data_IF_277006402772
#
_entry.id   IF_277006402772
#
_cell.length_a   1.000
_cell.length_b   1.000
_cell.length_c   1.000
_cell.angle_alpha   90.00
_cell.angle_beta   90.00
_cell.angle_gamma   90.00
#
_symmetry.space_group_name_H-M   'P 1'
#
loop_
_entity.id
_entity.type
_entity.pdbx_description
1 polymer ?
#
# COMPACT_ATOMS: atom_id res chain seq x y z
N UNK A 1 12.94 -19.14 8.88
CA UNK A 1 12.77 -18.25 9.68
C UNK A 1 11.93 -18.61 10.33
N UNK A 2 11.58 -19.26 11.65
CA UNK A 2 10.65 -19.69 13.01
C UNK A 2 10.02 -18.27 12.95
N UNK A 3 8.26 -18.46 12.99
CA UNK A 3 7.93 -16.99 13.80
C UNK A 3 7.66 -17.23 15.11
N UNK A 4 8.60 -16.37 16.24
CA UNK A 4 8.17 -16.37 17.55
C UNK A 4 6.77 -17.37 17.46
N UNK A 5 5.91 -17.44 18.80
CA UNK A 5 4.69 -17.59 19.04
C UNK A 5 4.23 -16.44 19.76
N UNK A 6 4.77 -15.44 20.54
CA UNK A 6 4.45 -14.59 20.78
C UNK A 6 4.00 -13.30 20.02
N UNK A 7 3.76 -13.38 18.43
CA UNK A 7 3.21 -12.83 17.44
C UNK A 7 1.27 -12.77 17.22
N UNK A 8 1.01 -11.77 17.52
CA UNK A 8 -0.88 -11.77 17.09
C UNK A 8 -0.78 -12.61 15.63
N UNK A 9 -2.32 -13.47 15.69
CA UNK A 9 -2.09 -14.48 14.56
C UNK A 9 -2.45 -13.61 13.39
N UNK A 10 -2.69 -12.11 13.21
CA UNK A 10 -3.11 -11.37 12.13
C UNK A 10 -1.99 -11.51 11.56
N UNK A 11 -0.40 -11.15 11.87
CA UNK A 11 0.68 -10.62 11.36
C UNK A 11 1.67 -12.35 11.17
N UNK A 12 1.27 -13.27 12.13
CA UNK A 12 1.46 -14.70 11.57
C UNK A 12 0.67 -14.97 10.06
N UNK A 13 -0.64 -14.66 9.82
CA UNK A 13 -1.18 -15.03 8.88
C UNK A 13 -0.63 -14.30 7.55
N UNK A 14 -0.22 -12.74 8.07
CA UNK A 14 -0.07 -11.97 6.85
C UNK A 14 1.55 -12.76 6.30
N UNK A 15 2.50 -12.82 6.95
CA UNK A 15 4.12 -13.40 7.28
C UNK A 15 4.19 -14.43 5.97
N UNK A 16 3.00 -15.40 6.71
CA UNK A 16 3.31 -16.97 5.88
C UNK A 16 2.75 -16.92 4.36
N UNK A 17 1.57 -15.66 4.41
CA UNK A 17 0.79 -15.47 2.84
C UNK A 17 1.95 -14.66 2.14
N UNK A 18 2.98 -13.65 3.06
CA UNK A 18 4.14 -13.00 2.16
C UNK A 18 5.23 -13.82 1.66
N UNK A 19 5.66 -14.82 2.58
CA UNK A 19 6.60 -16.08 2.38
C UNK A 19 6.36 -17.01 1.16
N UNK A 20 4.75 -16.85 1.08
CA UNK A 20 4.38 -17.53 -0.21
C UNK A 20 4.12 -17.63 -1.46
N UNK A 21 4.30 -16.10 -1.32
CA UNK A 21 4.52 -15.05 -2.26
C UNK A 21 2.78 -14.84 -2.96
N UNK A 22 1.91 -14.48 -2.00
CA UNK A 22 0.30 -14.34 -2.48
C UNK A 22 0.41 -13.16 -2.58
N UNK A 23 1.36 -12.28 -2.09
CA UNK A 23 1.42 -10.67 -2.91
C UNK A 23 1.31 -10.73 -4.44
N UNK A 24 0.73 -9.32 -4.81
CA UNK A 24 0.79 -9.09 -6.62
C UNK A 24 2.45 -8.29 -6.58
N UNK A 25 3.58 -8.43 -7.32
CA UNK A 25 4.16 -8.04 -8.28
C UNK A 25 3.95 -6.59 -8.09
N UNK A 26 5.76 -5.98 -7.57
CA UNK A 26 5.29 -4.36 -7.80
C UNK A 26 5.30 -3.47 -9.19
N UNK A 27 5.42 -4.27 -9.96
CA UNK A 27 5.37 -4.20 -11.46
C UNK A 27 4.06 -3.82 -11.67
N UNK A 28 3.21 -4.59 -11.59
CA UNK A 28 1.99 -5.25 -11.93
C UNK A 28 0.61 -4.42 -11.75
N UNK A 29 -0.45 -4.15 -12.34
CA UNK A 29 -1.77 -3.06 -11.99
C UNK A 29 -2.37 -3.44 -10.93
N UNK A 30 -2.91 -2.75 -9.87
CA UNK A 30 -3.61 -3.56 -8.63
C UNK A 30 -4.89 -2.68 -9.16
N UNK A 31 -6.13 -3.75 -9.12
CA UNK A 31 -7.22 -3.08 -9.38
C UNK A 31 -8.29 -3.49 -8.20
N UNK A 32 -8.95 -2.69 -7.79
CA UNK A 32 -9.52 -2.92 -6.60
C UNK A 32 -10.79 -3.77 -6.14
N UNK A 33 -11.46 -3.91 -6.99
CA UNK A 33 -12.46 -5.19 -7.76
C UNK A 33 -12.41 -6.13 -8.20
N UNK A 34 -11.17 -6.33 -8.35
CA UNK A 34 -10.14 -7.81 -8.03
C UNK A 34 -9.97 -8.93 -7.43
N UNK A 35 -11.02 -9.64 -7.59
CA UNK A 35 -11.31 -10.55 -5.76
C UNK A 35 -9.76 -10.72 -5.38
N UNK A 36 -8.67 -10.96 -5.56
CA UNK A 36 -7.36 -11.41 -5.02
C UNK A 36 -6.34 -10.25 -4.62
N UNK A 37 -6.68 -9.11 -5.29
CA UNK A 37 -6.40 -7.84 -4.68
C UNK A 37 -6.40 -7.15 -3.92
N UNK A 38 -8.45 -7.21 -3.99
CA UNK A 38 -8.91 -7.13 -2.48
C UNK A 38 -8.70 -7.76 -1.89
N UNK A 39 -8.63 -9.02 -1.41
CA UNK A 39 -7.79 -9.67 -0.71
C UNK A 39 -6.85 -9.54 0.00
N UNK A 40 -5.44 -9.28 -0.66
CA UNK A 40 -4.35 -8.68 -0.24
C UNK A 40 -4.21 -7.27 0.27
N UNK A 41 -5.27 -6.37 -0.11
CA UNK A 41 -5.57 -5.31 0.54
C UNK A 41 -6.11 -5.28 1.72
N UNK A 42 -6.99 -5.63 2.10
CA UNK A 42 -7.64 -6.32 3.14
C UNK A 42 -6.91 -6.74 4.15
N UNK A 43 -5.97 -7.91 3.77
CA UNK A 43 -4.69 -8.36 4.61
C UNK A 43 -3.56 -7.20 5.10
N UNK A 44 -3.33 -6.33 4.44
CA UNK A 44 -2.38 -5.23 4.62
C UNK A 44 -3.04 -4.47 5.70
N UNK A 45 -4.37 -3.77 5.34
CA UNK A 45 -5.00 -2.55 5.98
C UNK A 45 -5.53 -3.47 7.63
N UNK A 46 -5.80 -4.84 7.36
CA UNK A 46 -5.69 -5.48 8.74
C UNK A 46 -4.59 -5.32 9.36
N UNK A 47 -3.38 -5.76 8.95
CA UNK A 47 -1.86 -5.76 9.82
C UNK A 47 -1.91 -4.13 9.89
N UNK A 48 -1.94 -2.98 9.46
CA UNK A 48 -2.24 -1.35 10.23
C UNK A 48 -3.32 -0.88 10.46
N UNK A 49 -3.88 -1.67 10.71
CA UNK A 49 -4.99 -1.10 11.77
C UNK A 49 -4.91 -1.75 12.96
N UNK A 50 -4.69 -3.21 13.24
CA UNK A 50 -4.24 -4.07 14.39
C UNK A 50 -2.70 -3.24 14.79
N UNK A 51 -2.20 -2.48 14.71
CA UNK A 51 -1.03 -1.96 14.76
C UNK A 51 -1.26 -1.14 16.40
N UNK A 52 0.10 -1.40 17.21
CA UNK A 52 -0.50 -1.04 18.67
C UNK A 52 -0.19 0.60 19.46
N UNK A 53 0.59 1.31 18.34
CA UNK A 53 0.64 2.58 18.23
C UNK A 53 1.09 3.19 16.68
N UNK A 54 1.14 4.00 16.85
CA UNK A 54 1.56 4.94 15.96
C UNK A 54 3.14 5.17 15.31
N UNK A 55 4.01 4.83 15.86
CA UNK A 55 5.19 4.28 15.70
C UNK A 55 5.40 2.90 14.79
N UNK A 56 4.76 1.90 15.59
CA UNK A 56 4.69 0.47 15.16
C UNK A 56 4.25 0.77 13.41
N UNK A 57 2.67 1.57 13.92
CA UNK A 57 2.07 1.67 11.92
C UNK A 57 2.67 2.22 11.21
N UNK A 58 3.65 3.17 11.31
CA UNK A 58 4.33 3.99 10.88
C UNK A 58 5.48 3.15 10.14
N UNK A 59 6.21 2.45 10.93
CA UNK A 59 7.36 1.41 10.43
C UNK A 59 6.96 0.19 9.80
N UNK A 60 5.51 -0.01 10.00
CA UNK A 60 5.38 -1.45 9.09
C UNK A 60 4.57 -0.59 7.60
N UNK A 61 4.13 0.79 7.92
CA UNK A 61 4.04 1.19 6.67
C UNK A 61 5.01 1.85 5.39
N UNK A 62 6.38 2.06 6.07
CA UNK A 62 7.59 2.09 5.44
C UNK A 62 8.35 0.92 5.21
N UNK A 63 8.02 0.18 5.75
CA UNK A 63 8.01 -1.48 5.29
C UNK A 63 7.09 -1.97 4.22
N UNK A 64 5.97 -2.17 4.32
CA UNK A 64 4.96 -2.23 3.20
C UNK A 64 5.25 -1.46 2.21
N UNK A 65 5.47 -0.36 1.88
CA UNK A 65 6.17 0.83 0.88
C UNK A 65 7.01 0.16 0.26
N UNK A 66 7.92 -0.63 0.58
CA UNK A 66 9.28 -0.83 0.31
C UNK A 66 9.20 -2.68 -0.43
N UNK A 67 8.36 -3.30 0.09
CA UNK A 67 8.00 -4.77 -0.31
C UNK A 67 7.01 -5.10 -0.78
N UNK A 68 6.00 -4.18 -1.06
CA UNK A 68 4.62 -4.51 -1.53
C UNK A 68 4.08 -3.58 -2.60
N UNK A 69 3.22 -4.16 -3.61
CA UNK A 69 2.98 -3.86 -4.93
C UNK A 69 1.63 -1.97 -4.18
N UNK A 70 2.43 -0.94 -5.26
CA UNK A 70 2.50 0.91 -5.15
C UNK A 70 1.04 0.96 -4.96
N UNK A 71 -0.14 0.13 -5.62
CA UNK A 71 -1.50 0.11 -5.64
C UNK A 71 -2.18 -0.25 -4.66
N UNK A 72 -1.67 -2.17 -4.36
CA UNK A 72 -1.95 -2.50 -2.93
C UNK A 72 -1.86 -1.54 -1.66
N UNK A 73 -0.23 -0.99 -1.32
CA UNK A 73 -0.57 -0.05 -0.25
C UNK A 73 -0.69 1.26 -0.52
N UNK A 74 -1.41 1.84 -1.15
CA UNK A 74 -1.99 2.71 -1.17
C UNK A 74 -3.37 2.87 -1.06
N UNK A 75 -4.14 1.90 -1.54
CA UNK A 75 -5.48 1.54 -1.18
C UNK A 75 -5.10 1.32 0.36
N UNK A 76 -4.71 0.00 1.22
CA UNK A 76 -4.23 -0.12 2.40
C UNK A 76 -4.39 0.62 3.16
N UNK A 77 -2.73 1.46 2.97
CA UNK A 77 -2.62 3.03 3.81
C UNK A 77 -3.86 3.76 4.03
N UNK A 78 -4.43 4.41 2.95
CA UNK A 78 -5.44 5.01 3.12
C UNK A 78 -6.73 5.08 3.57
N UNK A 79 -6.94 3.61 3.76
CA UNK A 79 -7.71 3.05 4.10
C UNK A 79 -7.79 2.96 5.86
N UNK A 80 -6.52 3.08 6.12
CA UNK A 80 -6.26 2.76 7.45
C UNK A 80 -6.01 3.71 7.94
N UNK A 81 -5.72 5.04 7.29
CA UNK A 81 -5.58 6.44 7.94
C UNK A 81 -7.33 6.76 8.28
N UNK A 82 -8.03 6.60 7.13
CA UNK A 82 -9.35 6.96 7.76
C UNK A 82 -10.21 6.03 8.69
N UNK A 83 -9.52 4.82 8.95
CA UNK A 83 -10.21 3.83 10.09
C UNK A 83 -9.52 4.15 11.51
N UNK A 84 -8.64 4.52 11.28
CA UNK A 84 -7.36 4.70 12.85
C UNK A 84 -8.11 6.01 13.51
N UNK A 85 -8.19 5.86 14.88
CA UNK A 85 -8.50 6.98 15.31
C UNK A 85 -7.55 8.26 15.67
N UNK A 86 -6.01 7.68 15.74
CA UNK A 86 -4.98 8.25 16.14
C UNK A 86 -4.37 9.27 14.95
N UNK A 87 -5.07 8.80 13.51
CA UNK A 87 -4.55 9.42 12.32
C UNK A 87 -5.85 10.14 11.45
N UNK A 88 -6.92 10.50 12.47
CA UNK A 88 -8.37 10.57 11.90
C UNK A 88 -8.19 12.04 11.38
N UNK A 89 -7.08 12.66 12.12
CA UNK A 89 -7.01 14.43 11.51
C UNK A 89 -5.77 14.96 10.63
N UNK A 90 -5.52 13.41 9.61
CA UNK A 90 -4.15 13.65 8.68
C UNK A 90 -5.21 14.16 7.21
N UNK A 91 -4.38 14.78 7.10
CA UNK A 91 -4.93 15.49 5.54
C UNK A 91 -4.02 14.29 4.74
N UNK A 92 -4.98 13.65 3.71
CA UNK A 92 -5.17 12.95 2.86
C UNK A 92 -5.05 13.66 1.39
N UNK A 93 -4.04 13.45 0.82
CA UNK A 93 -3.64 14.48 -0.52
C UNK A 93 -4.77 13.61 -1.44
N UNK A 94 -5.14 14.11 -2.20
CA UNK A 94 -6.63 13.59 -3.46
C UNK A 94 -5.64 12.71 -4.55
N UNK A 95 -6.06 12.07 -4.80
CA UNK A 95 -5.87 10.48 -6.01
C UNK A 95 -4.99 11.34 -6.66
N UNK A 96 -5.33 12.09 -7.38
CA UNK A 96 -4.81 12.83 -8.80
C UNK A 96 -3.02 13.18 -8.63
N UNK A 97 -2.75 13.93 -7.14
CA UNK A 97 -1.83 14.27 -6.72
C UNK A 97 -0.74 12.83 -6.56
N UNK A 98 -1.26 11.77 -6.12
CA UNK A 98 -0.24 10.53 -5.70
C UNK A 98 -0.57 10.10 -6.99
N UNK A 99 -1.63 9.77 -7.76
CA UNK A 99 -1.29 8.52 -8.74
C UNK A 99 -1.97 9.35 -10.02
N UNK A 100 -1.36 10.03 -10.47
CA UNK A 100 -1.64 11.19 -11.47
C UNK A 100 -2.45 10.29 -13.10
N UNK A 101 -2.00 8.68 -13.16
CA UNK A 101 -2.24 7.79 -14.49
C UNK A 101 -3.04 7.45 -14.71
N UNK A 102 -4.27 8.06 -13.33
CA UNK A 102 -6.18 7.59 -13.70
C UNK A 102 -6.74 9.06 -13.59
N UNK A 103 -6.04 10.17 -13.82
CA UNK A 103 -6.86 11.41 -13.88
C UNK A 103 -5.91 12.30 -15.10
N UNK A 104 -5.02 12.05 -15.91
CA UNK A 104 -4.66 13.06 -16.30
C UNK A 104 -4.24 11.88 -18.10
N UNK A 105 -4.66 12.57 -19.47
CA UNK A 105 -4.60 12.04 -20.40
C UNK A 105 -3.36 11.21 -20.93
N UNK A 106 -2.88 10.66 -21.42
CA UNK A 106 -1.78 9.65 -21.78
C UNK A 106 -0.93 10.39 -22.68
N UNK A 107 -1.11 11.54 -23.64
CA UNK A 107 -0.35 12.91 -24.45
C UNK A 107 0.33 13.84 -23.34
N UNK A 108 -0.52 14.14 -22.09
CA UNK A 108 -0.20 14.73 -21.51
C UNK A 108 1.37 14.18 -20.40
N UNK A 109 1.35 12.73 -20.15
CA UNK A 109 2.00 12.21 -19.34
C UNK A 109 3.39 12.30 -20.40
N UNK A 110 2.98 11.52 -21.43
CA UNK A 110 3.93 11.71 -22.37
C UNK A 110 5.20 13.11 -22.79
N UNK A 111 4.06 13.83 -22.89
CA UNK A 111 4.93 15.28 -22.95
C UNK A 111 5.94 15.48 -21.52
N UNK A 112 5.07 15.12 -20.19
CA UNK A 112 6.28 15.14 -19.09
C UNK A 112 7.23 14.44 -19.21
N UNK A 113 7.24 13.31 -19.68
CA UNK A 113 8.41 12.24 -20.10
C UNK A 113 9.46 12.60 -20.66
N UNK A 114 8.78 13.33 -22.48
CA UNK A 114 10.12 13.79 -22.79
C UNK A 114 10.74 15.19 -22.42
N UNK A 115 10.03 16.17 -21.58
CA UNK A 115 10.36 17.21 -20.48
C UNK A 115 11.77 16.61 -19.85
N UNK A 116 11.29 15.85 -19.02
CA UNK A 116 12.39 15.10 -18.27
C UNK A 116 13.67 14.58 -18.88
N UNK A 117 13.62 13.69 -20.19
CA UNK A 117 14.35 13.36 -20.59
C UNK A 117 15.05 14.71 -21.31
N UNK A 118 14.95 15.78 -21.79
CA UNK A 118 15.60 16.81 -22.48
C UNK A 118 16.31 18.28 -21.14
N UNK A 119 15.88 17.68 -20.07
CA UNK A 119 16.02 18.99 -18.89
C UNK A 119 18.03 17.98 -18.03
N UNK A 120 18.28 17.50 -18.68
CA UNK A 120 19.62 17.34 -18.48
C UNK A 120 21.04 18.02 -19.48
#
# INVERSE_FOLDING_TARGET
MNIPEKFPKEVKKFVTLYKAGFFLPRSDIFVPLEKKHSEQAKLLSELFYDAKDYDTFFKTAVWARNHLNGGVFLYSFTRSLQAREDTRFFYIPPYYEIYPFLFVDEHVIQKLYEARLTST
#
